data_IF_368204261880
#
_entry.id   IF_368204261880
#
_cell.length_a   1.000
_cell.length_b   1.000
_cell.length_c   1.000
_cell.angle_alpha   90.00
_cell.angle_beta   90.00
_cell.angle_gamma   90.00
#
_symmetry.space_group_name_H-M   'P 1'
#
loop_
_entity.id
_entity.type
_entity.pdbx_description
1 polymer ?
#
# COMPACT_ATOMS: atom_id res chain seq x y z
N UNK A 1 5.82 -2.47 9.09
CA UNK A 1 6.75 -2.45 10.87
C UNK A 1 5.90 -2.40 12.04
N UNK A 2 5.99 -3.00 12.65
CA UNK A 2 5.04 -2.86 14.20
C UNK A 2 5.30 -1.37 14.38
N UNK A 3 4.21 -0.41 14.18
CA UNK A 3 3.77 0.61 15.10
C UNK A 3 3.32 0.40 15.97
N UNK A 4 3.61 1.17 17.36
CA UNK A 4 2.96 1.72 18.63
C UNK A 4 2.39 2.60 18.99
N UNK A 5 1.17 2.96 18.98
CA UNK A 5 -0.08 4.14 20.02
C UNK A 5 -0.59 3.68 20.93
N UNK A 6 0.21 4.16 21.74
CA UNK A 6 -0.33 4.19 23.59
C UNK A 6 -0.41 2.63 23.84
N UNK A 7 -1.74 2.06 23.69
CA UNK A 7 -1.26 0.37 23.69
C UNK A 7 -2.05 -0.48 22.72
N UNK A 8 -2.00 0.21 21.69
CA UNK A 8 -3.05 -0.56 20.09
C UNK A 8 -1.44 -0.44 19.23
N UNK A 9 -1.11 -1.57 18.56
CA UNK A 9 -0.05 -1.90 17.63
C UNK A 9 -1.00 -1.95 15.55
N UNK A 10 0.11 -1.38 15.23
CA UNK A 10 -0.21 -1.35 13.73
C UNK A 10 0.81 -2.02 12.79
N UNK A 11 0.35 -2.42 11.98
CA UNK A 11 1.90 -2.91 10.90
C UNK A 11 1.41 -1.62 9.49
N UNK A 12 2.54 -1.09 9.50
CA UNK A 12 3.05 0.20 9.25
C UNK A 12 4.09 0.67 7.90
N UNK A 13 3.71 1.55 7.56
CA UNK A 13 5.20 1.67 6.65
C UNK A 13 4.76 3.20 6.66
N UNK A 14 6.32 3.72 7.14
CA UNK A 14 6.88 5.23 7.31
C UNK A 14 7.05 5.90 5.55
N UNK A 15 6.94 6.68 5.80
CA UNK A 15 7.13 7.41 4.68
C UNK A 15 8.18 8.49 4.70
N UNK A 16 9.41 8.41 4.37
CA UNK A 16 10.66 9.26 4.56
C UNK A 16 11.40 10.19 3.71
N UNK A 17 11.60 11.63 3.10
CA UNK A 17 11.46 11.98 1.88
C UNK A 17 13.41 12.25 1.94
N UNK A 18 13.32 12.60 0.26
CA UNK A 18 14.57 12.96 0.29
C UNK A 18 15.71 13.71 0.98
N UNK A 19 14.91 14.34 2.30
CA UNK A 19 15.34 15.45 3.19
C UNK A 19 15.92 14.31 4.65
N UNK A 20 14.99 13.28 4.79
CA UNK A 20 14.89 12.78 5.90
C UNK A 20 14.07 12.97 6.66
N UNK A 21 13.11 13.85 6.07
CA UNK A 21 11.78 14.23 7.15
C UNK A 21 10.47 13.46 6.79
N UNK A 22 10.25 13.07 7.89
CA UNK A 22 9.42 11.74 8.05
C UNK A 22 7.74 12.38 7.94
N UNK A 23 7.40 12.27 6.39
CA UNK A 23 6.23 12.52 5.93
C UNK A 23 4.94 12.50 5.98
N UNK A 24 4.89 11.45 6.34
CA UNK A 24 3.73 10.64 7.59
C UNK A 24 3.98 8.72 7.51
N UNK A 25 2.91 8.02 8.00
CA UNK A 25 2.48 7.00 8.24
C UNK A 25 1.51 6.56 7.25
N UNK A 26 1.51 5.38 6.76
CA UNK A 26 0.22 4.51 6.65
C UNK A 26 0.00 3.11 6.61
N UNK A 27 -1.16 2.42 7.58
CA UNK A 27 -1.49 1.94 8.36
C UNK A 27 -2.10 0.75 7.50
N UNK A 28 -1.87 -0.75 7.50
CA UNK A 28 -2.20 -1.85 6.83
C UNK A 28 -3.94 -1.79 7.07
N UNK A 29 -4.31 -1.53 6.14
CA UNK A 29 -5.80 -2.00 5.79
C UNK A 29 -6.47 -3.24 6.27
N UNK A 30 -6.07 -3.73 5.29
CA UNK A 30 -6.70 -5.39 4.87
C UNK A 30 -5.53 -6.37 6.06
N UNK A 31 -5.76 -6.55 7.65
CA UNK A 31 -5.11 -7.39 7.96
C UNK A 31 -5.22 -9.02 7.55
N UNK A 32 -4.17 -9.62 7.33
CA UNK A 32 -4.10 -10.99 6.66
C UNK A 32 -3.66 -11.65 7.76
N UNK A 33 -5.01 -13.13 7.69
CA UNK A 33 -5.34 -14.22 9.01
C UNK A 33 -4.61 -13.78 10.24
N UNK A 34 -3.47 -14.23 11.00
CA UNK A 34 -3.06 -14.25 12.03
C UNK A 34 -2.63 -12.40 12.44
N UNK A 35 -2.13 -11.87 11.26
CA UNK A 35 -2.03 -10.72 11.83
C UNK A 35 -3.47 -9.92 12.80
N UNK A 36 -4.12 -9.79 12.24
CA UNK A 36 -5.50 -9.64 13.49
C UNK A 36 -5.42 -10.04 14.52
N UNK A 37 -4.90 -10.86 15.41
CA UNK A 37 -4.63 -11.33 16.30
C UNK A 37 -3.57 -10.55 16.96
N UNK A 38 -2.53 -9.65 16.50
CA UNK A 38 -2.01 -8.93 16.60
C UNK A 38 -1.80 -7.24 16.84
N UNK A 39 -2.46 -7.23 15.26
CA UNK A 39 -2.85 -5.61 15.19
C UNK A 39 -4.12 -5.02 14.56
N UNK A 40 -4.46 -4.01 15.04
CA UNK A 40 -5.85 -3.08 14.52
C UNK A 40 -5.17 -2.57 13.20
N UNK A 41 -6.11 -2.67 12.08
CA UNK A 41 -6.46 -2.19 10.79
C UNK A 41 -6.37 -0.51 10.98
N UNK A 42 -5.47 -0.35 9.94
CA UNK A 42 -5.87 1.19 9.24
C UNK A 42 -7.26 1.39 8.92
N UNK A 43 -6.98 2.78 8.72
CA UNK A 43 -8.52 3.66 8.88
C UNK A 43 -8.78 4.38 6.78
N UNK A 44 -7.68 4.57 6.90
CA UNK A 44 -7.69 5.10 5.10
C UNK A 44 -6.07 4.49 4.18
N UNK A 45 -6.19 4.71 3.34
CA UNK A 45 -5.34 4.75 2.04
C UNK A 45 -4.41 6.32 1.94
N UNK A 46 -3.56 6.22 1.70
CA UNK A 46 -3.07 7.39 2.21
C UNK A 46 -1.63 7.64 0.65
N UNK A 47 -1.72 8.71 0.27
CA UNK A 47 -1.11 9.38 -1.01
C UNK A 47 0.11 10.43 -0.15
N UNK A 48 0.86 10.70 -0.61
CA UNK A 48 2.07 11.53 -0.42
C UNK A 48 2.91 12.27 -1.17
N UNK A 49 2.77 13.62 -1.49
CA UNK A 49 3.51 14.56 -2.27
C UNK A 49 4.79 14.79 -1.90
N UNK A 50 5.55 14.30 -3.06
CA UNK A 50 6.93 14.18 -3.43
C UNK A 50 7.31 15.41 -4.48
N UNK A 51 8.19 15.55 -4.57
CA UNK A 51 9.35 16.16 -5.49
C UNK A 51 8.78 15.38 -6.98
N UNK A 52 8.96 14.33 -6.88
CA UNK A 52 9.19 13.21 -8.06
C UNK A 52 7.49 12.62 -8.43
N UNK A 53 6.64 13.37 -8.10
CA UNK A 53 4.99 13.06 -8.17
C UNK A 53 4.30 12.28 -6.38
N UNK A 54 3.58 11.83 -6.93
CA UNK A 54 2.47 11.93 -5.68
C UNK A 54 2.39 10.21 -5.50
N UNK A 55 3.08 9.56 -4.11
CA UNK A 55 3.19 8.51 -3.78
C UNK A 55 2.51 7.64 -3.42
N UNK A 56 1.24 6.61 -3.34
CA UNK A 56 0.53 5.86 -2.88
C UNK A 56 1.12 4.54 -2.11
N UNK A 57 0.83 4.23 -0.87
CA UNK A 57 1.18 3.27 0.05
C UNK A 57 -0.06 2.49 0.40
N UNK A 58 0.86 1.12 0.15
CA UNK A 58 -0.19 0.14 0.74
C UNK A 58 0.64 -1.28 1.35
N UNK A 59 0.29 -2.04 1.83
CA UNK A 59 0.60 -3.22 2.41
C UNK A 59 0.18 -4.82 1.99
N UNK A 60 0.78 -5.57 1.44
CA UNK A 60 1.08 -6.80 1.37
C UNK A 60 -0.63 -7.16 0.60
N UNK A 61 -1.34 -7.87 2.04
CA UNK A 61 -2.73 -7.97 1.54
C UNK A 61 -3.47 -7.10 1.32
N UNK A 62 -3.49 -5.95 1.31
CA UNK A 62 -4.16 -4.60 0.43
C UNK A 62 -4.19 -4.58 -0.80
N UNK A 63 -3.12 -5.08 -1.49
CA UNK A 63 -2.93 -5.33 -3.08
C UNK A 63 -3.69 -6.83 -3.36
N UNK A 64 -4.48 -7.36 -2.74
CA UNK A 64 -5.79 -8.27 -3.49
C UNK A 64 -6.82 -7.65 -3.68
N UNK A 65 -7.32 -6.40 -2.90
CA UNK A 65 -8.14 -5.35 -3.31
C UNK A 65 -7.97 -4.32 -3.88
N UNK A 66 -8.71 -4.65 -5.11
CA UNK A 66 -9.06 -3.71 -6.42
C UNK A 66 -9.29 -2.00 -6.10
N UNK A 67 -10.48 -2.29 -4.97
CA UNK A 67 -10.50 -1.07 -4.23
C UNK A 67 -9.54 -0.26 -3.05
N UNK A 68 -8.60 -0.62 -2.85
CA UNK A 68 -7.13 -0.04 -2.51
C UNK A 68 -6.29 0.70 -3.06
N UNK A 69 -6.36 0.26 -4.47
CA UNK A 69 -5.56 0.69 -5.54
C UNK A 69 -6.39 2.14 -6.02
N UNK A 70 -7.81 1.65 -6.57
CA UNK A 70 -8.81 2.31 -6.88
C UNK A 70 -8.85 3.78 -6.13
N UNK A 71 -8.87 3.76 -4.44
CA UNK A 71 -8.54 4.79 -3.66
C UNK A 71 -7.84 5.45 -3.77
N UNK A 72 -6.28 5.21 -3.81
CA UNK A 72 -5.46 6.02 -4.29
C UNK A 72 -5.29 6.40 -5.55
N UNK A 73 -6.07 5.69 -6.94
CA UNK A 73 -6.26 6.62 -7.76
C UNK A 73 -6.93 7.64 -7.49
N UNK A 74 -8.16 7.87 -7.52
CA UNK A 74 -8.97 8.64 -6.80
C UNK A 74 -8.40 9.91 -6.35
N UNK A 75 -7.29 9.53 -5.54
CA UNK A 75 -6.29 10.78 -4.60
C UNK A 75 -5.71 11.16 -5.72
N UNK A 76 -5.12 10.40 -6.45
CA UNK A 76 -4.42 10.84 -7.92
C UNK A 76 -3.07 10.40 -7.44
N UNK A 77 -2.90 9.26 -7.35
CA UNK A 77 -1.88 9.08 -7.22
C UNK A 77 -1.35 8.57 -8.61
N UNK A 78 0.67 8.87 -8.81
CA UNK A 78 1.55 8.72 -9.62
C UNK A 78 1.90 7.29 -9.71
N UNK A 79 2.78 7.26 -8.34
CA UNK A 79 3.40 6.10 -7.95
C UNK A 79 3.10 5.20 -7.12
N UNK A 80 2.81 3.87 -7.18
CA UNK A 80 1.99 3.04 -6.02
C UNK A 80 2.99 1.94 -5.74
N UNK A 81 3.74 2.12 -4.42
CA UNK A 81 4.45 1.38 -3.44
C UNK A 81 3.69 0.39 -2.43
N UNK A 82 3.83 -1.20 -3.16
CA UNK A 82 3.50 -2.13 -1.87
C UNK A 82 4.68 -2.61 -1.36
N UNK A 83 4.67 -2.99 -0.37
CA UNK A 83 5.64 -3.14 0.62
C UNK A 83 5.45 -5.01 1.11
N UNK A 84 5.91 -5.93 0.81
CA UNK A 84 5.22 -7.23 0.60
C UNK A 84 6.21 -8.31 1.25
N UNK A 85 5.45 -9.05 2.12
CA UNK A 85 6.62 -10.43 2.34
C UNK A 85 5.61 -11.30 2.35
N UNK A 86 5.95 -12.05 1.54
CA UNK A 86 4.95 -13.53 1.01
C UNK A 86 5.79 -14.73 1.30
N UNK A 87 4.93 -15.92 1.36
CA UNK A 87 5.25 -17.13 1.77
C UNK A 87 5.48 -17.65 0.41
N UNK A 88 6.38 -18.41 -0.26
CA UNK A 88 6.35 -19.38 -1.10
C UNK A 88 5.03 -20.75 -1.17
N UNK A 89 4.31 -20.96 -2.29
CA UNK A 89 4.35 -21.02 -3.39
C UNK A 89 3.50 -19.51 -3.90
N UNK A 90 3.01 -18.76 -2.83
CA UNK A 90 1.83 -17.61 -3.28
C UNK A 90 2.98 -16.25 -4.02
N UNK A 91 4.35 -16.54 -4.02
CA UNK A 91 5.01 -15.48 -4.79
C UNK A 91 4.82 -14.73 -6.27
N UNK A 92 5.11 -16.04 -7.18
CA UNK A 92 5.04 -15.91 -8.30
C UNK A 92 3.65 -15.88 -9.08
N UNK A 93 2.48 -16.33 -8.76
CA UNK A 93 1.02 -16.46 -9.57
C UNK A 93 0.33 -15.28 -8.82
N UNK A 94 -0.16 -14.77 -8.09
CA UNK A 94 -0.16 -13.93 -7.33
C UNK A 94 0.22 -12.25 -7.82
N UNK A 95 1.76 -12.58 -7.68
CA UNK A 95 2.13 -11.13 -8.40
C UNK A 95 1.69 -11.06 -9.48
N UNK A 96 1.57 -11.97 -10.58
CA UNK A 96 0.96 -11.87 -11.96
C UNK A 96 -0.34 -11.56 -11.95
N UNK A 97 -1.02 -12.13 -11.50
CA UNK A 97 -2.64 -11.81 -11.05
C UNK A 97 -2.83 -10.04 -10.68
N UNK A 98 -2.50 -10.07 -9.40
CA UNK A 98 -2.50 -8.56 -9.46
C UNK A 98 -1.60 -7.16 -10.21
N UNK A 99 -0.73 -7.93 -10.72
CA UNK A 99 0.14 -7.19 -12.21
C UNK A 99 -1.71 -7.13 -13.12
N UNK A 100 -2.18 -8.14 -13.80
CA UNK A 100 -3.13 -7.92 -14.38
C UNK A 100 -4.32 -7.02 -13.96
N UNK A 101 -4.64 -7.58 -12.94
CA UNK A 101 -6.73 -6.72 -12.19
C UNK A 101 -6.08 -5.07 -12.36
N UNK A 102 -4.74 -4.44 -11.23
CA UNK A 102 -4.42 -3.59 -11.20
C UNK A 102 -4.20 -2.59 -12.24
N UNK A 103 -2.91 -3.28 -13.37
CA UNK A 103 -2.38 -2.30 -14.06
C UNK A 103 -4.27 -2.26 -15.07
N UNK A 104 -4.88 -3.76 -15.43
CA UNK A 104 -6.05 -3.14 -15.83
C UNK A 104 -6.61 -1.91 -15.57
N UNK A 105 -6.75 -2.02 -14.28
CA UNK A 105 -8.06 -0.58 -13.58
C UNK A 105 -7.39 0.75 -13.76
N UNK A 106 -6.10 0.47 -13.91
CA UNK A 106 -5.43 2.07 -13.61
C UNK A 106 -5.07 2.57 -14.64
N UNK A 107 -4.74 1.93 -15.84
CA UNK A 107 -4.43 2.06 -16.81
C UNK A 107 -5.56 2.65 -17.82
N UNK A 108 -6.66 2.67 -17.52
CA UNK A 108 -8.17 2.73 -18.19
C UNK A 108 -8.51 4.09 -17.73
N UNK A 109 -8.13 4.30 -16.48
CA UNK A 109 -8.22 5.45 -15.72
C UNK A 109 -7.60 6.51 -15.51
N UNK A 110 -5.75 5.86 -15.65
CA UNK A 110 -4.78 7.25 -15.52
C UNK A 110 -3.51 6.25 -15.95
N UNK A 111 -3.41 6.49 -17.23
CA UNK A 111 -2.26 5.85 -17.99
C UNK A 111 -0.82 6.20 -17.40
N UNK A 112 -0.72 7.19 -16.75
CA UNK A 112 0.45 7.42 -16.12
C UNK A 112 0.80 7.25 -14.96
N UNK A 113 -0.31 5.82 -14.22
CA UNK A 113 0.33 5.37 -12.88
C UNK A 113 1.49 4.42 -12.73
N UNK A 114 2.21 4.02 -12.36
CA UNK A 114 3.18 3.12 -12.60
C UNK A 114 2.99 2.32 -10.67
N UNK A 115 3.60 1.02 -10.84
CA UNK A 115 3.48 0.15 -9.51
C UNK A 115 4.83 -0.45 -9.79
N UNK A 116 5.67 -0.04 -8.34
CA UNK A 116 6.35 -0.61 -8.00
C UNK A 116 6.57 -1.42 -6.45
#
# INVERSE_FOLDING_TARGET
>A
MAEKEEDILYNSQFFIDDTGVLLGTYRKVHLFDSEKNYFTPGDQFKVFNTKIGRIGLFICYDAFFPEAARSLAIQGVDLLVNSTNWEKPYDYDIAKQMKHDYYTMLTERRPDVYIA
#
